data_IF_607182868650
#
_entry.id   IF_607182868650
#
_cell.length_a   1.000
_cell.length_b   1.000
_cell.length_c   1.000
_cell.angle_alpha   90.00
_cell.angle_beta   90.00
_cell.angle_gamma   90.00
#
_symmetry.space_group_name_H-M   'P 1'
#
loop_
_entity.id
_entity.type
_entity.pdbx_description
1 polymer ?
#
# COMPACT_ATOMS: atom_id res chain seq x y z
N UNK A 1 -13.65 -0.97 -29.55
CA UNK A 1 -13.21 -2.22 -29.45
C UNK A 1 -11.56 -2.37 -28.54
N UNK A 2 -11.63 -2.48 -27.49
CA UNK A 2 -10.05 -2.33 -26.72
C UNK A 2 -9.26 -3.52 -26.99
N UNK A 3 -8.43 -3.13 -27.96
CA UNK A 3 -7.20 -4.37 -28.05
C UNK A 3 -6.79 -5.18 -26.53
N UNK A 4 -6.90 -6.05 -27.02
CA UNK A 4 -5.77 -6.28 -25.37
C UNK A 4 -4.34 -6.44 -25.33
N UNK A 5 -4.28 -5.78 -24.41
CA UNK A 5 -2.73 -5.33 -24.10
C UNK A 5 -1.75 -6.47 -23.64
N UNK A 6 -0.70 -6.55 -24.54
CA UNK A 6 0.46 -7.43 -24.80
C UNK A 6 1.18 -7.52 -23.83
N UNK A 7 1.86 -8.50 -23.11
CA UNK A 7 2.77 -8.60 -22.33
C UNK A 7 4.38 -7.91 -22.87
N UNK A 8 5.17 -7.40 -22.44
CA UNK A 8 6.21 -6.48 -23.24
C UNK A 8 6.94 -7.36 -24.03
N UNK A 9 6.97 -9.08 -23.42
CA UNK A 9 7.98 -9.67 -23.74
C UNK A 9 7.51 -10.32 -25.02
N UNK A 10 6.34 -10.53 -25.51
CA UNK A 10 5.17 -10.99 -26.55
C UNK A 10 5.33 -9.95 -27.49
N UNK A 11 4.77 -8.49 -26.93
CA UNK A 11 4.82 -7.64 -28.05
C UNK A 11 6.28 -7.17 -29.12
N UNK A 12 7.21 -7.49 -27.85
CA UNK A 12 8.52 -7.03 -28.59
C UNK A 12 9.35 -8.57 -29.67
N UNK A 13 9.05 -9.50 -28.58
CA UNK A 13 8.41 -10.82 -29.76
C UNK A 13 8.64 -10.91 -31.20
N UNK A 14 7.23 -10.23 -31.22
CA UNK A 14 6.24 -9.99 -32.32
C UNK A 14 6.87 -9.16 -33.33
N UNK A 15 6.93 -8.23 -32.38
CA UNK A 15 7.57 -6.98 -33.40
C UNK A 15 9.01 -7.12 -34.21
N UNK A 16 9.80 -7.85 -33.39
CA UNK A 16 11.29 -8.39 -34.35
C UNK A 16 10.67 -9.49 -34.66
N UNK A 17 10.00 -10.67 -34.54
CA UNK A 17 9.69 -11.67 -35.42
C UNK A 17 9.02 -10.79 -36.85
N UNK A 18 8.43 -9.77 -36.83
CA UNK A 18 7.30 -8.78 -37.65
C UNK A 18 8.61 -8.24 -38.38
N UNK A 19 9.40 -7.60 -37.86
CA UNK A 19 10.39 -7.10 -38.40
C UNK A 19 11.60 -8.00 -39.14
N UNK A 20 11.81 -8.99 -38.94
CA UNK A 20 12.71 -10.01 -39.22
C UNK A 20 12.16 -10.76 -40.95
N UNK A 21 10.89 -10.97 -40.94
CA UNK A 21 9.83 -11.79 -41.72
C UNK A 21 9.68 -9.87 -42.59
N UNK A 22 9.14 -9.11 -42.41
CA UNK A 22 9.18 -7.84 -43.02
C UNK A 22 10.33 -7.11 -43.90
N UNK A 23 12.11 -7.27 -43.30
CA UNK A 23 12.98 -7.11 -43.31
C UNK A 23 13.21 -8.32 -45.12
N UNK A 24 13.33 -9.62 -44.62
CA UNK A 24 13.12 -10.51 -45.57
C UNK A 24 12.61 -10.48 -46.68
N UNK A 25 11.24 -10.57 -46.10
CA UNK A 25 10.63 -10.33 -47.52
C UNK A 25 10.49 -9.12 -48.46
N UNK A 26 11.12 -8.10 -48.03
CA UNK A 26 11.15 -6.74 -48.72
C UNK A 26 12.42 -7.06 -49.11
N UNK A 27 13.56 -7.24 -49.12
CA UNK A 27 14.67 -7.36 -49.74
C UNK A 27 14.08 -8.79 -50.98
N UNK A 28 13.55 -10.14 -50.52
CA UNK A 28 13.17 -10.76 -51.28
C UNK A 28 12.31 -9.94 -52.66
N UNK A 29 11.87 -9.74 -52.11
CA UNK A 29 10.51 -8.77 -53.25
C UNK A 29 10.98 -8.10 -54.04
N UNK A 30 12.19 -6.67 -53.37
CA UNK A 30 12.43 -5.79 -54.36
C UNK A 30 14.05 -6.61 -54.67
N UNK A 31 14.25 -7.16 -54.28
CA UNK A 31 15.52 -7.88 -55.40
C UNK A 31 14.94 -8.76 -56.71
N UNK A 32 13.82 -9.62 -56.25
CA UNK A 32 13.08 -10.65 -57.37
C UNK A 32 12.58 -9.89 -58.37
N UNK A 33 11.69 -8.37 -58.29
CA UNK A 33 11.18 -7.69 -58.85
C UNK A 33 12.00 -6.98 -59.74
N UNK A 34 13.36 -6.38 -59.09
CA UNK A 34 14.23 -5.86 -59.94
C UNK A 34 14.99 -6.70 -60.79
N UNK A 35 15.17 -7.99 -60.82
CA UNK A 35 16.05 -8.94 -61.15
C UNK A 35 14.69 -9.22 -63.00
N UNK A 36 13.94 -9.44 -62.33
CA UNK A 36 12.46 -9.10 -63.49
C UNK A 36 12.84 -7.73 -64.46
N UNK A 37 12.69 -6.83 -63.86
CA UNK A 37 12.74 -5.60 -64.21
C UNK A 37 14.22 -5.47 -65.18
N UNK A 38 14.99 -6.05 -64.70
CA UNK A 38 16.90 -6.13 -66.03
C UNK A 38 16.35 -7.05 -66.72
N UNK A 39 15.44 -8.37 -66.59
CA UNK A 39 15.60 -9.31 -67.59
C UNK A 39 14.90 -8.65 -68.73
N UNK A 40 13.57 -8.20 -68.61
CA UNK A 40 12.99 -7.51 -69.28
C UNK A 40 13.82 -6.60 -70.14
N UNK A 41 14.58 -5.66 -69.79
CA UNK A 41 15.58 -4.97 -70.60
C UNK A 41 16.75 -5.98 -71.08
N UNK A 42 16.91 -6.49 -70.66
CA UNK A 42 18.28 -7.17 -71.55
C UNK A 42 17.31 -8.23 -72.81
N UNK A 43 16.24 -8.62 -72.86
CA UNK A 43 15.64 -9.19 -73.67
C UNK A 43 14.84 -8.28 -74.62
N UNK A 44 14.59 -6.90 -74.41
CA UNK A 44 14.31 -5.96 -75.06
C UNK A 44 15.25 -5.24 -75.94
N UNK A 45 16.66 -5.46 -75.86
CA UNK A 45 18.48 -5.28 -76.60
C UNK A 45 18.86 -6.06 -76.83
N UNK A 46 18.65 -7.17 -76.79
CA UNK A 46 18.71 -8.40 -78.06
C UNK A 46 18.23 -8.21 -79.04
N UNK A 47 19.12 -9.02 -80.36
CA UNK A 47 18.36 -8.98 -81.49
C UNK A 47 17.66 -9.56 -81.95
N UNK A 48 16.78 -9.34 -82.71
CA UNK A 48 15.71 -10.37 -83.09
C UNK A 48 15.65 -11.86 -82.88
N UNK A 49 16.50 -12.58 -83.88
CA UNK A 49 16.88 -14.42 -83.32
C UNK A 49 17.47 -14.32 -82.27
N UNK A 50 18.01 -13.72 -81.16
CA UNK A 50 18.89 -13.92 -80.11
C UNK A 50 17.46 -13.84 -79.36
N UNK A 51 16.90 -12.77 -79.22
CA UNK A 51 15.27 -12.58 -78.40
C UNK A 51 14.53 -13.87 -78.45
N UNK A 52 14.31 -14.23 -79.42
CA UNK A 52 13.55 -15.42 -80.01
C UNK A 52 14.46 -16.79 -79.02
N UNK A 53 15.55 -17.12 -79.73
CA UNK A 53 16.24 -18.42 -78.54
C UNK A 53 16.22 -18.30 -77.53
N UNK A 54 16.04 -17.01 -76.76
CA UNK A 54 16.07 -16.90 -75.33
C UNK A 54 14.68 -17.26 -74.37
N UNK A 55 13.57 -17.00 -75.54
CA UNK A 55 12.04 -17.32 -75.68
C UNK A 55 11.78 -18.84 -75.93
N UNK A 56 12.50 -19.02 -76.44
CA UNK A 56 12.15 -20.63 -76.90
C UNK A 56 12.47 -21.64 -75.90
N UNK A 57 14.18 -20.68 -75.60
CA UNK A 57 14.88 -21.77 -74.05
C UNK A 57 14.01 -21.95 -73.23
N UNK A 58 12.91 -20.33 -72.61
CA UNK A 58 12.33 -20.44 -71.24
C UNK A 58 11.20 -21.53 -71.40
N UNK A 59 11.06 -21.63 -72.76
CA UNK A 59 9.77 -22.61 -72.73
C UNK A 59 10.03 -24.28 -73.00
N UNK A 60 10.91 -24.26 -72.84
CA UNK A 60 11.15 -25.35 -72.98
C UNK A 60 11.90 -26.34 -74.20
N UNK A 61 12.31 -25.66 -75.45
CA UNK A 61 12.17 -25.58 -77.10
C UNK A 61 13.41 -25.50 -77.25
N UNK A 62 14.33 -26.61 -78.05
CA UNK A 62 15.76 -25.85 -78.02
C UNK A 62 16.16 -25.12 -79.75
N UNK A 63 16.76 -24.23 -79.80
CA UNK A 63 16.37 -23.30 -80.70
C UNK A 63 17.37 -23.63 -81.05
N UNK A 64 17.62 -22.49 -82.89
CA UNK A 64 18.65 -23.02 -83.11
C UNK A 64 20.10 -22.66 -83.43
N UNK A 65 21.25 -23.78 -83.46
CA UNK A 65 22.18 -23.53 -83.12
C UNK A 65 22.84 -22.42 -83.58
N UNK A 66 22.68 -21.01 -84.77
CA UNK A 66 23.10 -20.05 -84.72
C UNK A 66 22.23 -18.78 -84.14
N UNK A 67 21.02 -18.80 -83.75
CA UNK A 67 20.31 -18.27 -82.29
C UNK A 67 21.19 -18.09 -81.15
N UNK A 68 21.08 -19.42 -80.83
CA UNK A 68 21.86 -19.81 -79.56
C UNK A 68 23.54 -18.95 -79.23
N UNK A 69 23.89 -19.13 -80.79
CA UNK A 69 25.55 -17.88 -80.82
C UNK A 69 25.60 -16.83 -80.72
N UNK A 70 24.34 -15.94 -81.50
CA UNK A 70 24.29 -14.94 -81.60
C UNK A 70 23.76 -14.38 -80.19
N UNK A 71 23.11 -15.20 -79.71
CA UNK A 71 22.63 -15.32 -77.55
C UNK A 71 23.69 -14.92 -77.19
N UNK A 72 24.87 -16.34 -76.94
CA UNK A 72 25.84 -16.07 -76.20
C UNK A 72 26.94 -15.19 -76.33
N UNK A 73 27.21 -14.83 -77.83
CA UNK A 73 28.21 -13.48 -78.13
C UNK A 73 27.17 -12.24 -77.39
N UNK A 74 26.06 -12.14 -77.20
CA UNK A 74 25.58 -10.57 -77.07
C UNK A 74 25.19 -10.60 -75.47
N UNK A 75 25.31 -12.09 -74.69
CA UNK A 75 25.29 -12.15 -73.11
C UNK A 75 26.81 -11.97 -72.56
N UNK A 76 27.76 -12.28 -73.02
CA UNK A 76 29.15 -12.71 -72.80
C UNK A 76 29.27 -10.82 -72.31
N UNK A 77 28.53 -9.95 -73.24
CA UNK A 77 28.88 -8.29 -73.64
C UNK A 77 28.22 -7.99 -72.33
N UNK A 78 27.19 -8.16 -71.76
CA UNK A 78 25.96 -7.63 -70.80
C UNK A 78 26.48 -8.78 -69.21
N UNK A 79 26.87 -9.61 -69.03
CA UNK A 79 27.25 -10.00 -67.90
C UNK A 79 27.75 -9.29 -66.75
N UNK A 80 29.33 -8.69 -67.08
CA UNK A 80 29.59 -7.78 -66.04
C UNK A 80 28.77 -6.69 -65.26
N UNK A 81 27.78 -6.07 -66.58
CA UNK A 81 26.93 -4.73 -65.96
C UNK A 81 25.43 -5.46 -65.42
N UNK A 82 25.01 -6.33 -65.42
CA UNK A 82 23.68 -6.86 -64.99
C UNK A 82 24.30 -7.47 -63.92
N UNK A 83 25.56 -8.40 -63.54
CA UNK A 83 25.68 -8.56 -62.21
C UNK A 83 26.12 -7.36 -60.95
N UNK A 84 26.83 -6.30 -61.49
CA UNK A 84 26.58 -4.93 -60.83
C UNK A 84 25.49 -4.56 -60.68
N UNK A 85 24.45 -4.59 -61.22
CA UNK A 85 23.49 -3.82 -61.32
C UNK A 85 22.35 -4.38 -60.03
N UNK A 86 22.84 -6.16 -60.23
CA UNK A 86 22.23 -6.57 -59.47
C UNK A 86 22.81 -7.02 -57.77
N UNK A 87 23.84 -6.70 -57.84
CA UNK A 87 24.68 -6.77 -56.41
C UNK A 87 24.21 -5.22 -56.05
N UNK A 88 23.93 -4.17 -56.90
CA UNK A 88 23.75 -2.79 -56.38
C UNK A 88 22.68 -2.63 -55.74
N UNK A 89 21.41 -3.59 -56.40
CA UNK A 89 19.91 -3.92 -55.98
C UNK A 89 20.18 -4.55 -54.32
N UNK A 90 20.48 -5.32 -54.83
CA UNK A 90 20.73 -6.24 -53.37
C UNK A 90 21.48 -5.04 -52.04
N UNK A 91 22.12 -4.01 -52.53
CA UNK A 91 22.63 -3.20 -51.47
C UNK A 91 21.53 -2.14 -51.05
N UNK A 92 20.87 -1.77 -51.62
CA UNK A 92 20.00 -0.55 -51.83
C UNK A 92 18.85 -1.02 -51.51
N UNK A 93 17.98 -2.33 -51.51
CA UNK A 93 16.65 -2.93 -51.21
C UNK A 93 17.01 -3.56 -49.38
N UNK A 94 18.74 -3.90 -49.40
CA UNK A 94 19.04 -4.52 -47.41
C UNK A 94 19.07 -3.28 -46.95
N UNK A 95 19.05 -2.33 -47.23
CA UNK A 95 19.85 -0.81 -46.97
C UNK A 95 18.26 0.04 -46.79
N UNK A 96 17.55 -0.42 -47.14
CA UNK A 96 15.79 0.40 -47.14
C UNK A 96 15.47 -0.05 -46.09
N UNK A 97 15.53 -1.74 -46.26
CA UNK A 97 14.51 -2.87 -45.12
C UNK A 97 15.56 -2.42 -43.61
N UNK A 98 16.55 -2.34 -43.81
CA UNK A 98 17.58 -1.61 -42.40
C UNK A 98 16.91 -0.68 -41.86
N UNK A 99 16.83 0.31 -42.77
CA UNK A 99 15.98 1.60 -42.53
C UNK A 99 14.69 1.62 -41.62
N UNK A 100 14.05 0.87 -42.22
CA UNK A 100 12.08 0.77 -41.61
C UNK A 100 12.85 0.26 -40.46
N UNK A 101 13.54 -1.02 -40.44
CA UNK A 101 13.87 -1.75 -38.90
C UNK A 101 14.66 -0.94 -38.13
N UNK A 102 14.81 0.38 -38.51
CA UNK A 102 15.59 0.97 -37.16
C UNK A 102 14.48 2.34 -36.60
N UNK A 103 13.77 2.35 -37.54
CA UNK A 103 12.83 3.36 -37.23
C UNK A 103 11.60 2.64 -36.10
N UNK A 104 11.17 1.70 -36.70
CA UNK A 104 10.54 0.65 -35.68
C UNK A 104 11.18 -0.17 -34.56
N UNK A 105 12.37 -0.44 -34.65
CA UNK A 105 12.94 -0.28 -33.02
C UNK A 105 13.17 0.92 -32.10
N UNK A 106 13.65 2.43 -32.48
CA UNK A 106 14.04 3.23 -32.06
C UNK A 106 12.69 3.39 -31.69
N UNK A 107 11.41 3.66 -32.02
CA UNK A 107 9.94 3.94 -31.96
C UNK A 107 9.71 3.33 -30.74
N UNK A 108 9.96 1.70 -30.86
CA UNK A 108 9.54 0.57 -29.62
C UNK A 108 10.48 1.01 -28.22
N UNK A 109 12.11 1.08 -28.33
CA UNK A 109 12.59 1.79 -27.31
C UNK A 109 11.96 3.18 -26.51
N UNK A 110 12.02 4.18 -27.29
CA UNK A 110 11.13 5.39 -27.02
C UNK A 110 10.06 5.18 -25.90
N UNK A 111 9.05 4.09 -26.35
CA UNK A 111 7.57 3.64 -25.67
C UNK A 111 7.72 3.19 -24.84
N UNK A 112 9.19 2.29 -24.24
CA UNK A 112 9.17 1.61 -22.97
C UNK A 112 10.34 2.67 -22.20
N UNK A 113 11.02 3.31 -22.58
CA UNK A 113 12.04 4.06 -21.84
C UNK A 113 11.32 5.24 -21.47
N UNK A 114 10.42 5.77 -21.94
CA UNK A 114 9.71 7.16 -21.56
C UNK A 114 8.75 6.66 -19.84
N UNK A 115 8.42 5.76 -19.96
CA UNK A 115 7.49 5.57 -18.79
C UNK A 115 8.76 5.64 -17.37
N UNK A 116 9.73 4.61 -17.66
CA UNK A 116 10.61 4.32 -16.60
C UNK A 116 11.26 5.39 -16.02
N UNK A 117 11.47 6.70 -17.62
CA UNK A 117 11.98 7.88 -17.23
C UNK A 117 11.51 8.72 -16.30
N UNK A 118 10.49 8.48 -16.14
CA UNK A 118 9.57 9.51 -15.88
C UNK A 118 8.82 8.33 -14.22
N UNK A 119 8.71 7.25 -14.20
CA UNK A 119 8.87 6.98 -12.78
C UNK A 119 9.85 7.35 -11.74
N UNK A 120 11.66 7.27 -12.81
CA UNK A 120 12.54 7.60 -12.00
C UNK A 120 12.20 8.91 -11.51
N UNK A 121 12.09 10.28 -12.12
CA UNK A 121 12.10 11.53 -11.91
C UNK A 121 10.91 11.41 -10.75
N UNK A 122 9.75 10.93 -10.53
CA UNK A 122 8.67 11.00 -9.50
C UNK A 122 9.39 10.26 -8.34
N UNK A 123 9.72 9.07 -8.62
CA UNK A 123 10.87 8.69 -7.24
C UNK A 123 11.59 9.50 -6.70
N UNK A 124 12.14 10.47 -7.13
CA UNK A 124 13.34 10.88 -6.67
C UNK A 124 12.40 12.32 -5.90
N UNK A 125 10.94 13.14 -6.60
CA UNK A 125 10.31 13.69 -5.98
C UNK A 125 9.79 12.98 -4.80
N UNK A 126 9.34 11.98 -4.38
CA UNK A 126 8.92 10.96 -3.61
C UNK A 126 9.94 10.97 -2.29
N UNK A 127 11.10 10.72 -2.69
CA UNK A 127 12.05 11.00 -1.53
C UNK A 127 12.75 12.41 -1.19
N UNK A 128 12.03 13.15 -2.08
CA UNK A 128 12.56 14.71 -1.43
C UNK A 128 11.20 14.86 -0.45
N UNK A 129 10.14 13.71 -0.45
CA UNK A 129 9.16 13.86 0.76
C UNK A 129 7.70 14.58 0.33
N UNK A 130 7.50 14.74 -1.63
CA UNK A 130 6.25 14.77 -1.34
C UNK A 130 5.68 13.93 -2.46
N UNK A 131 4.63 13.56 -1.68
CA UNK A 131 3.75 12.11 -1.66
C UNK A 131 2.56 12.42 -2.65
N UNK A 132 2.46 13.24 -2.56
CA UNK A 132 1.10 13.88 -3.46
C UNK A 132 1.23 13.46 -5.13
N UNK A 133 2.34 13.57 -5.45
CA UNK A 133 2.92 13.22 -6.84
C UNK A 133 2.20 11.57 -6.82
N UNK A 134 1.78 11.19 -8.19
CA UNK A 134 1.06 10.46 -9.00
C UNK A 134 1.63 10.66 -10.47
N UNK A 135 1.68 9.22 -10.90
CA UNK A 135 1.85 8.64 -12.27
C UNK A 135 0.57 8.30 -13.14
N UNK A 136 0.21 8.91 -14.34
CA UNK A 136 -0.93 9.11 -15.07
C UNK A 136 -0.42 7.71 -15.26
N UNK A 137 -1.72 6.83 -15.96
CA UNK A 137 -1.79 5.69 -16.40
C UNK A 137 -2.07 6.41 -18.06
N UNK A 138 -1.24 5.91 -18.60
CA UNK A 138 -0.78 5.93 -20.20
C UNK A 138 -1.54 4.98 -21.05
N UNK A 139 -2.70 5.28 -21.45
CA UNK A 139 -3.33 4.04 -22.23
C UNK A 139 -2.58 3.18 -23.08
N UNK A 140 -1.30 3.52 -23.51
CA UNK A 140 -0.78 2.73 -24.57
C UNK A 140 0.25 2.01 -24.23
N UNK A 141 0.46 1.51 -22.60
CA UNK A 141 1.62 1.10 -22.02
C UNK A 141 1.59 -0.40 -21.93
N UNK A 142 2.64 -1.59 -21.45
CA UNK A 142 2.32 -2.59 -21.71
C UNK A 142 1.29 -3.33 -19.96
N UNK A 143 1.21 -4.59 -20.21
CA UNK A 143 0.78 -4.85 -18.80
C UNK A 143 1.24 -4.88 -17.57
N UNK A 144 3.17 -4.84 -18.03
CA UNK A 144 3.97 -4.68 -16.80
C UNK A 144 4.40 -3.21 -16.64
N UNK A 145 4.29 -2.13 -17.76
CA UNK A 145 4.73 -0.79 -16.94
C UNK A 145 3.31 -0.49 -16.33
N UNK A 146 1.98 -1.18 -16.64
CA UNK A 146 0.74 -0.82 -15.86
C UNK A 146 0.49 -1.41 -14.31
N UNK A 147 1.07 -2.43 -14.27
CA UNK A 147 1.35 -3.05 -13.03
C UNK A 147 2.29 -2.14 -11.97
N UNK A 148 3.33 -1.46 -12.70
CA UNK A 148 4.09 -1.04 -11.92
C UNK A 148 3.88 0.71 -11.55
N UNK A 149 2.88 1.17 -12.62
CA UNK A 149 2.34 2.41 -12.24
C UNK A 149 1.69 2.15 -10.79
N UNK A 150 0.56 1.05 -10.91
CA UNK A 150 -0.56 0.98 -9.91
C UNK A 150 0.30 0.66 -8.50
N UNK A 151 1.48 -0.16 -8.58
CA UNK A 151 2.38 -0.66 -7.59
C UNK A 151 2.82 0.61 -6.87
N UNK A 152 3.14 1.85 -7.46
CA UNK A 152 4.04 2.33 -7.08
C UNK A 152 3.15 3.90 -7.03
N UNK A 153 1.87 4.10 -7.38
CA UNK A 153 0.81 4.82 -7.26
C UNK A 153 0.08 4.40 -5.55
N UNK A 154 -0.14 3.04 -5.29
CA UNK A 154 -0.44 2.55 -4.45
C UNK A 154 0.75 3.07 -3.46
N UNK A 155 1.82 2.65 -3.24
CA UNK A 155 3.03 3.10 -2.80
C UNK A 155 3.07 4.59 -1.81
N UNK A 156 2.83 5.57 -3.01
CA UNK A 156 2.57 7.10 -2.66
C UNK A 156 1.29 7.18 -1.85
N UNK A 157 0.54 6.65 -2.27
CA UNK A 157 -0.77 6.71 -1.62
C UNK A 157 -0.65 6.25 -0.06
N UNK A 158 0.16 5.08 0.16
CA UNK A 158 0.39 4.47 1.95
C UNK A 158 1.46 5.25 2.32
N UNK A 159 2.11 5.93 1.78
CA UNK A 159 3.13 7.05 2.68
C UNK A 159 2.62 8.10 2.38
N UNK A 160 1.73 8.84 2.04
CA UNK A 160 0.73 10.13 2.29
C UNK A 160 0.17 10.17 3.79
N UNK A 161 -0.98 9.15 3.59
CA UNK A 161 -1.64 8.43 4.76
C UNK A 161 -0.76 8.16 5.59
N UNK A 162 0.47 7.80 6.00
CA UNK A 162 1.36 8.03 6.91
C UNK A 162 1.96 8.85 7.51
N UNK A 163 2.31 9.61 6.18
CA UNK A 163 2.68 10.84 6.76
C UNK A 163 1.98 11.78 7.66
N UNK A 164 0.06 11.93 7.42
CA UNK A 164 -1.01 12.72 7.58
C UNK A 164 -1.31 12.36 8.88
N UNK A 165 -0.77 10.81 9.22
CA UNK A 165 -1.09 10.52 10.27
C UNK A 165 -0.47 10.85 11.68
N UNK A 166 0.91 10.64 10.89
CA UNK A 166 2.19 11.11 11.53
C UNK A 166 2.08 12.59 12.51
N UNK A 167 1.42 13.18 10.97
CA UNK A 167 1.57 14.91 11.47
C UNK A 167 0.40 15.54 12.00
N UNK A 168 -0.86 14.61 12.31
CA UNK A 168 -1.85 14.63 13.09
C UNK A 168 -1.69 14.06 14.32
N UNK A 169 -1.03 13.44 14.44
CA UNK A 169 -0.74 12.55 15.71
C UNK A 169 0.71 13.22 16.70
N UNK A 170 1.61 14.43 16.13
CA UNK A 170 2.49 14.97 16.49
C UNK A 170 1.67 15.89 16.79
N UNK A 171 0.33 16.90 16.44
CA UNK A 171 -0.07 18.08 16.88
C UNK A 171 -1.22 17.61 17.91
N UNK A 172 -2.04 16.25 17.65
CA UNK A 172 -3.02 16.17 18.93
C UNK A 172 -2.20 16.14 20.50
N UNK A 173 -0.24 15.12 20.52
CA UNK A 173 0.61 15.00 21.37
C UNK A 173 0.60 16.29 22.04
N UNK A 174 1.04 17.12 21.51
CA UNK A 174 1.57 18.67 21.63
C UNK A 174 0.73 19.07 22.09
N UNK A 175 -1.00 19.15 22.21
CA UNK A 175 -2.05 20.27 22.20
C UNK A 175 -2.29 19.00 23.97
N UNK A 176 -2.71 17.78 23.68
CA UNK A 176 -2.38 16.69 25.12
C UNK A 176 -1.54 17.11 26.33
N UNK A 177 -0.48 17.55 26.08
CA UNK A 177 1.06 17.83 26.77
C UNK A 177 0.73 19.22 27.24
N UNK A 178 1.00 20.01 26.25
CA UNK A 178 0.48 21.45 26.47
C UNK A 178 -0.12 22.45 27.94
N UNK A 179 -1.40 21.64 27.85
CA UNK A 179 -2.91 21.63 28.55
C UNK A 179 -2.66 21.95 30.17
N UNK A 180 -2.35 20.17 30.40
CA UNK A 180 -1.90 19.84 31.92
C UNK A 180 -0.31 20.99 32.54
N UNK A 181 0.45 20.72 31.50
CA UNK A 181 1.76 21.61 31.40
C UNK A 181 1.45 23.10 32.10
N UNK A 182 0.97 23.56 31.41
CA UNK A 182 0.22 25.03 31.29
C UNK A 182 -0.63 25.67 33.03
N UNK A 183 -1.87 24.69 33.14
CA UNK A 183 -1.72 24.80 34.45
C UNK A 183 -0.85 24.33 35.27
N UNK A 184 -0.16 23.16 35.19
CA UNK A 184 0.86 23.38 36.56
C UNK A 184 1.62 23.87 36.46
N UNK A 185 2.14 24.66 35.80
CA UNK A 185 2.82 25.95 35.66
C UNK A 185 2.49 27.34 36.07
N UNK A 186 1.09 27.31 35.91
CA UNK A 186 0.53 28.73 36.28
C UNK A 186 -0.19 28.60 37.56
N UNK A 187 -0.30 27.14 38.44
CA UNK A 187 -0.77 26.74 39.33
C UNK A 187 0.89 27.14 40.47
N UNK A 188 1.49 26.59 39.82
CA UNK A 188 3.15 27.03 41.00
C UNK A 188 3.50 28.01 40.55
N UNK A 189 3.62 28.88 39.94
CA UNK A 189 3.66 30.24 39.81
C UNK A 189 2.59 31.25 41.02
N UNK A 190 1.24 31.24 40.16
CA UNK A 190 0.46 31.80 41.53
C UNK A 190 0.78 31.38 43.07
N UNK A 191 1.76 30.32 43.10
CA UNK A 191 1.86 30.01 44.55
C UNK A 191 2.92 30.33 44.57
N UNK A 192 4.01 30.80 43.75
CA UNK A 192 5.55 31.25 43.85
C UNK A 192 5.24 33.25 44.46
N UNK A 193 4.10 33.78 43.56
CA UNK A 193 3.33 35.02 43.57
C UNK A 193 2.67 35.24 44.92
N UNK A 194 2.56 34.42 45.62
CA UNK A 194 1.62 34.49 46.54
C UNK A 194 0.25 34.63 46.17
N UNK A 195 -0.31 34.44 45.22
CA UNK A 195 -1.99 34.66 44.57
C UNK A 195 -2.46 33.14 45.62
N UNK A 196 -2.12 32.07 45.26
CA UNK A 196 -2.56 31.09 45.76
C UNK A 196 -1.84 30.26 46.97
N UNK A 197 -2.71 29.40 47.91
CA UNK A 197 -1.83 28.96 49.15
C UNK A 197 -1.22 27.67 49.16
N UNK A 198 0.31 27.85 49.84
CA UNK A 198 1.17 26.83 49.61
C UNK A 198 0.93 25.98 51.32
N UNK A 199 -0.58 25.11 50.69
CA UNK A 199 -1.29 24.22 51.89
C UNK A 199 -0.73 22.64 51.57
N UNK A 200 -0.53 21.66 51.97
CA UNK A 200 -0.69 20.05 52.03
C UNK A 200 -1.74 19.64 50.39
N UNK A 201 -3.31 20.45 50.89
CA UNK A 201 -4.12 20.23 49.85
C UNK A 201 -3.86 20.32 48.09
N UNK A 202 -3.45 21.51 48.17
CA UNK A 202 -2.94 22.03 46.96
C UNK A 202 -1.28 21.63 46.20
N UNK A 203 -0.96 21.28 47.19
CA UNK A 203 0.57 20.63 46.87
C UNK A 203 0.40 18.79 46.21
N UNK A 204 -0.83 18.38 47.32
CA UNK A 204 -1.30 16.98 46.70
C UNK A 204 -1.91 17.13 45.60
N UNK A 205 -2.86 18.03 45.28
CA UNK A 205 -3.42 18.02 43.51
C UNK A 205 -2.56 18.68 42.94
N UNK A 206 -1.14 19.13 42.73
CA UNK A 206 -0.13 19.38 42.07
C UNK A 206 0.33 17.95 41.41
N UNK A 207 0.55 17.36 42.46
CA UNK A 207 1.46 15.92 42.50
C UNK A 207 0.45 14.89 41.85
N UNK A 208 -0.93 14.76 41.90
CA UNK A 208 -2.04 14.24 41.02
C UNK A 208 -2.05 14.60 39.85
N UNK A 209 -1.51 16.09 39.58
CA UNK A 209 -1.33 16.35 38.22
C UNK A 209 -0.04 16.40 37.38
N UNK A 210 1.40 15.44 38.15
CA UNK A 210 2.07 15.41 37.88
C UNK A 210 2.26 13.89 37.54
N UNK A 211 1.31 13.22 38.31
CA UNK A 211 1.14 11.78 37.76
C UNK A 211 0.33 11.25 36.60
N UNK A 212 -0.60 12.38 36.03
CA UNK A 212 -1.90 12.05 34.95
C UNK A 212 -0.73 12.17 33.79
N UNK A 213 0.27 13.39 33.87
CA UNK A 213 1.24 13.85 33.40
C UNK A 213 2.20 12.67 33.02
N UNK A 214 2.35 12.00 33.74
CA UNK A 214 3.34 10.61 33.58
C UNK A 214 2.76 9.32 33.29
N UNK A 215 0.94 9.64 33.15
CA UNK A 215 0.44 8.76 32.59
C UNK A 215 -0.13 8.53 30.80
N UNK A 216 -0.11 10.26 30.74
CA UNK A 216 -0.42 10.34 29.19
C UNK A 216 1.03 10.34 28.65
N UNK A 217 2.27 10.39 28.87
CA UNK A 217 3.37 9.91 28.37
C UNK A 217 3.07 8.50 27.93
N UNK A 218 3.12 7.39 29.10
CA UNK A 218 3.07 6.61 28.96
C UNK A 218 2.06 5.85 27.96
N UNK A 219 1.01 6.11 28.00
CA UNK A 219 -0.57 6.09 26.91
C UNK A 219 0.47 6.37 25.09
N UNK A 220 1.16 7.74 25.46
CA UNK A 220 1.55 8.09 23.89
C UNK A 220 2.81 7.44 23.66
N UNK A 221 3.66 6.39 24.34
CA UNK A 221 4.72 5.42 24.32
C UNK A 221 3.55 4.26 23.90
N UNK A 222 2.74 4.08 24.68
CA UNK A 222 2.17 2.83 23.82
C UNK A 222 1.58 3.25 22.40
N UNK A 223 0.85 3.81 22.35
CA UNK A 223 0.62 4.11 21.27
C UNK A 223 1.50 4.29 19.85
N UNK A 224 2.41 5.10 20.43
CA UNK A 224 3.67 4.77 19.31
C UNK A 224 4.23 3.63 19.11
N UNK A 225 4.57 2.42 20.00
CA UNK A 225 5.06 1.24 19.84
C UNK A 225 3.95 0.72 19.18
N UNK A 226 2.82 0.70 19.10
CA UNK A 226 1.26 -0.25 18.18
C UNK A 226 1.47 -0.08 16.75
N UNK A 227 2.08 1.68 16.30
CA UNK A 227 2.39 2.02 15.35
C UNK A 227 3.66 1.30 14.40
N UNK A 228 4.52 0.97 15.39
CA UNK A 228 5.54 0.05 14.68
C UNK A 228 5.63 -1.31 14.67
N UNK A 229 4.42 -1.97 14.67
CA UNK A 229 3.73 -3.67 15.17
C UNK A 229 4.87 -3.40 16.47
N UNK A 230 5.86 -3.10 17.22
CA UNK A 230 6.08 -3.56 18.22
C UNK A 230 5.30 -3.58 19.82
N UNK A 231 4.37 -3.44 19.90
CA UNK A 231 3.62 -3.22 21.29
C UNK A 231 3.35 -4.80 21.75
N UNK A 232 3.62 -6.05 21.22
CA UNK A 232 3.63 -7.01 21.75
C UNK A 232 4.90 -8.11 21.07
N UNK A 233 5.59 -8.24 22.64
CA UNK A 233 6.64 -8.81 22.79
C UNK A 233 6.82 -10.38 23.40
N UNK A 234 5.95 -10.20 24.50
CA UNK A 234 6.14 -11.08 24.84
C UNK A 234 5.10 -11.68 25.35
N UNK A 235 4.89 -13.13 24.48
CA UNK A 235 3.33 -13.39 24.27
C UNK A 235 3.96 -14.74 25.44
N UNK A 236 2.69 -14.97 26.75
CA UNK A 236 2.70 -15.98 27.66
C UNK A 236 1.68 -16.14 27.53
N UNK A 237 1.22 -17.53 28.22
CA UNK A 237 0.09 -18.51 28.77
C UNK A 237 -0.08 -17.84 29.77
N UNK A 238 -1.35 -17.52 29.85
CA UNK A 238 -2.60 -17.53 31.40
C UNK A 238 -3.61 -17.38 31.34
N UNK A 239 -4.62 -17.63 32.47
CA UNK A 239 -5.82 -17.61 32.84
C UNK A 239 -5.91 -15.64 32.79
N UNK A 240 -7.22 -15.62 31.81
CA UNK A 240 -7.96 -14.46 31.65
C UNK A 240 -8.57 -13.72 33.08
N UNK A 241 -9.61 -14.97 33.56
CA UNK A 241 -9.99 -14.76 34.73
C UNK A 241 -9.52 -13.64 35.56
N UNK A 242 -8.21 -14.90 36.17
CA UNK A 242 -7.18 -14.34 37.28
C UNK A 242 -6.31 -13.14 37.15
N UNK A 243 -6.33 -13.12 35.71
CA UNK A 243 -5.36 -11.42 35.55
C UNK A 243 -6.51 -10.28 35.66
N UNK A 244 -7.79 -10.79 35.32
CA UNK A 244 -8.77 -9.82 35.81
C UNK A 244 -9.28 -9.63 37.07
N UNK A 245 -9.52 -10.37 37.75
CA UNK A 245 -9.28 -10.40 39.15
C UNK A 245 -8.36 -9.92 40.04
N UNK A 246 -6.98 -9.97 39.61
CA UNK A 246 -5.80 -9.11 39.90
C UNK A 246 -5.88 -7.69 39.59
N UNK A 247 -6.13 -7.70 38.52
CA UNK A 247 -6.28 -5.88 38.23
C UNK A 247 -7.63 -5.55 39.19
N UNK A 248 -8.72 -5.78 39.16
CA UNK A 248 -10.01 -5.29 39.82
C UNK A 248 -9.23 -4.89 41.57
N UNK A 249 -8.33 -6.30 41.88
CA UNK A 249 -8.23 -6.26 43.39
C UNK A 249 -7.46 -4.92 43.60
N UNK A 250 -6.48 -4.88 42.96
CA UNK A 250 -5.65 -4.17 42.71
C UNK A 250 -5.64 -2.71 42.71
N UNK A 251 -6.99 -1.98 42.10
CA UNK A 251 -7.74 -0.43 41.57
C UNK A 251 -8.95 -0.62 43.02
N UNK A 252 -8.76 -1.58 43.64
CA UNK A 252 -10.28 -1.52 44.92
C UNK A 252 -9.90 -0.34 45.23
N UNK A 253 -8.85 0.67 45.63
CA UNK A 253 -9.25 1.59 46.94
C UNK A 253 -9.19 2.93 45.48
N UNK A 254 -9.01 2.95 44.15
CA UNK A 254 -9.18 3.88 43.36
C UNK A 254 -10.95 3.47 43.11
N UNK A 255 -11.62 2.27 43.21
CA UNK A 255 -12.89 2.29 42.77
C UNK A 255 -13.51 2.39 44.10
N UNK A 256 -13.51 2.07 45.20
CA UNK A 256 -14.00 2.70 46.12
C UNK A 256 -13.88 4.01 47.02
N UNK A 257 -12.95 4.88 46.44
CA UNK A 257 -12.69 6.23 45.89
C UNK A 257 -13.88 7.06 45.32
N UNK A 258 -14.39 6.18 43.98
CA UNK A 258 -15.26 6.53 43.35
C UNK A 258 -16.38 6.07 43.59
N UNK A 259 -16.60 5.51 44.84
CA UNK A 259 -17.50 4.71 45.35
C UNK A 259 -18.84 3.85 43.85
N UNK A 260 -17.71 3.62 43.94
CA UNK A 260 -18.40 1.91 42.37
C UNK A 260 -17.99 0.95 43.54
N UNK A 261 -19.23 0.15 43.46
CA UNK A 261 -19.41 -1.51 43.74
C UNK A 261 -19.03 -2.14 42.38
N UNK A 262 -17.55 -3.37 42.04
CA UNK A 262 -17.53 -4.38 41.69
C UNK A 262 -18.33 -5.28 41.68
N UNK A 263 -18.83 -5.71 40.90
CA UNK A 263 -19.39 -7.48 40.49
C UNK A 263 -18.63 -7.97 39.22
N UNK A 264 -18.34 -9.17 39.51
CA UNK A 264 -17.89 -9.88 39.07
C UNK A 264 -18.19 -11.24 38.32
N UNK A 265 -18.46 -11.52 37.30
CA UNK A 265 -18.64 -12.44 36.56
C UNK A 265 -17.67 -13.24 35.69
N UNK A 266 -16.37 -13.36 36.26
CA UNK A 266 -15.57 -14.13 35.68
C UNK A 266 -15.48 -15.66 35.35
N UNK A 267 -15.69 -15.92 33.79
CA UNK A 267 -15.45 -17.27 33.48
C UNK A 267 -13.77 -17.52 32.97
N UNK A 268 -13.40 -18.88 33.65
CA UNK A 268 -11.95 -19.13 33.80
C UNK A 268 -11.89 -19.41 31.97
N UNK A 269 -10.78 -18.46 31.64
CA UNK A 269 -10.72 -19.06 30.24
C UNK A 269 -8.79 -18.63 29.73
N UNK A 270 -8.12 -19.36 28.89
CA UNK A 270 -6.95 -19.30 28.69
C UNK A 270 -6.22 -18.24 27.51
N UNK A 271 -5.16 -17.64 27.69
CA UNK A 271 -5.43 -16.56 26.31
C UNK A 271 -3.29 -16.88 26.10
N UNK A 272 -2.96 -16.90 25.09
CA UNK A 272 -1.71 -16.85 24.51
C UNK A 272 -1.72 -15.18 24.27
N UNK A 273 -1.22 -14.44 24.96
CA UNK A 273 -1.55 -12.88 25.05
C UNK A 273 0.26 -12.32 25.79
N UNK A 274 0.52 -10.88 25.78
CA UNK A 274 1.11 -9.97 26.18
C UNK A 274 0.46 -9.73 28.07
N UNK A 275 0.45 -10.70 28.79
CA UNK A 275 0.09 -10.37 30.06
C UNK A 275 -0.23 -8.90 30.59
N UNK A 276 0.93 -8.08 30.39
CA UNK A 276 1.43 -6.89 30.99
C UNK A 276 0.49 -5.68 30.28
N UNK A 277 0.44 -6.25 28.88
CA UNK A 277 -0.25 -4.92 28.08
C UNK A 277 -1.65 -5.29 28.35
N UNK A 278 -2.23 -6.96 28.17
CA UNK A 278 -3.68 -6.82 28.48
C UNK A 278 -4.12 -6.46 30.41
N UNK A 279 -3.36 -6.04 31.14
CA UNK A 279 -3.18 -5.84 32.08
C UNK A 279 -3.59 -3.98 32.29
N UNK A 280 -2.47 -3.52 31.23
CA UNK A 280 -2.53 -2.07 30.80
C UNK A 280 -4.08 -1.82 30.32
N UNK A 281 -4.80 -2.31 29.27
CA UNK A 281 -5.93 -2.14 28.67
C UNK A 281 -7.17 -1.94 29.96
N UNK A 282 -6.84 -3.51 30.81
CA UNK A 282 -8.07 -3.22 31.96
C UNK A 282 -7.89 -2.33 33.00
N UNK A 283 -6.95 -1.48 33.42
CA UNK A 283 -6.91 -0.77 34.00
C UNK A 283 -7.37 0.15 33.55
N UNK A 284 -6.55 1.18 31.90
CA UNK A 284 -7.36 1.80 31.47
C UNK A 284 -8.87 2.20 31.20
N UNK A 285 -9.45 0.39 31.09
CA UNK A 285 -11.23 0.90 31.25
C UNK A 285 -11.64 1.04 32.40
N UNK A 286 -11.28 0.41 33.73
CA UNK A 286 -11.46 0.61 34.88
C UNK A 286 -11.44 2.15 35.57
N UNK A 287 -10.02 2.79 35.13
CA UNK A 287 -10.37 4.36 35.09
C UNK A 287 -11.39 5.17 34.72
N UNK A 288 -11.22 4.61 33.33
CA UNK A 288 -12.61 5.05 32.41
C UNK A 288 -14.05 5.17 33.45
N UNK A 289 -14.15 3.76 33.66
CA UNK A 289 -15.59 3.65 34.77
C UNK A 289 -15.25 4.57 36.17
N UNK A 290 -14.19 5.07 36.73
CA UNK A 290 -14.04 5.85 38.00
C UNK A 290 -14.36 7.14 37.62
N UNK A 291 -13.31 7.66 35.89
CA UNK A 291 -13.84 8.95 35.81
C UNK A 291 -14.82 9.17 35.23
N UNK A 292 -15.99 8.10 34.39
CA UNK A 292 -17.16 8.99 33.86
C UNK A 292 -18.36 8.70 33.96
N UNK A 293 -18.36 6.89 34.90
CA UNK A 293 -19.35 6.47 35.86
C UNK A 293 -19.64 6.14 37.09
N UNK A 294 -18.75 7.08 37.70
CA UNK A 294 -18.91 7.38 39.37
C UNK A 294 -20.19 7.49 40.18
N UNK A 295 -21.26 8.06 39.33
CA UNK A 295 -22.64 8.24 40.03
C UNK A 295 -23.27 7.52 39.18
N UNK A 296 -23.26 6.50 38.84
CA UNK A 296 -24.08 4.88 38.24
C UNK A 296 -23.75 3.86 39.75
N UNK A 297 -22.69 4.43 40.42
CA UNK A 297 -22.26 3.26 41.59
C UNK A 297 -22.27 1.56 41.62
N UNK A 298 -22.17 0.70 40.33
CA UNK A 298 -22.10 -0.10 39.91
C UNK A 298 -21.39 -0.35 38.85
N UNK A 299 -20.24 -0.98 38.77
CA UNK A 299 -19.54 -1.55 37.49
C UNK A 299 -19.52 -3.24 37.62
N UNK A 300 -19.73 -3.52 36.51
CA UNK A 300 -20.00 -5.18 35.95
C UNK A 300 -18.80 -5.40 35.20
N UNK A 301 -17.87 -6.72 35.53
CA UNK A 301 -16.98 -6.97 34.68
C UNK A 301 -17.10 -8.56 34.54
N UNK A 302 -17.05 -8.52 33.21
CA UNK A 302 -17.41 -10.08 32.55
C UNK A 302 -16.10 -11.05 31.89
N UNK A 303 -16.37 -12.20 32.02
CA UNK A 303 -15.24 -12.59 30.88
C UNK A 303 -16.41 -13.76 30.09
N UNK A 304 -15.82 -13.94 28.99
CA UNK A 304 -16.75 -15.07 28.06
C UNK A 304 -16.16 -15.64 26.96
N UNK A 305 -16.14 -16.61 26.11
CA UNK A 305 -16.00 -17.04 25.52
C UNK A 305 -17.04 -16.79 24.32
N UNK A 306 -16.82 -15.97 23.58
CA UNK A 306 -17.30 -15.69 21.98
C UNK A 306 -17.71 -17.00 21.18
N UNK A 307 -18.62 -16.94 20.22
CA UNK A 307 -19.56 -17.85 19.04
C UNK A 307 -18.01 -18.26 18.56
N UNK A 308 -17.44 -17.09 17.88
CA UNK A 308 -16.16 -16.59 17.32
C UNK A 308 -14.74 -16.83 17.52
N UNK A 309 -14.55 -17.97 18.43
CA UNK A 309 -13.31 -17.85 19.71
C UNK A 309 -12.28 -16.72 20.13
N UNK A 310 -13.25 -15.64 20.17
CA UNK A 310 -12.00 -14.82 21.10
C UNK A 310 -13.24 -15.29 22.13
N UNK A 311 -12.13 -14.87 23.29
CA UNK A 311 -12.26 -14.26 25.24
C UNK A 311 -12.28 -12.86 24.57
N UNK A 312 -13.79 -12.57 25.51
CA UNK A 312 -14.24 -11.28 25.45
C UNK A 312 -14.18 -10.68 26.81
N UNK A 313 -13.07 -9.61 27.34
CA UNK A 313 -13.36 -9.23 28.80
C UNK A 313 -14.46 -7.62 28.01
N UNK A 314 -14.76 -7.60 29.10
CA UNK A 314 -15.97 -7.02 29.33
C UNK A 314 -16.61 -5.97 30.22
N UNK A 315 -16.44 -4.58 30.52
CA UNK A 315 -16.63 -3.69 31.60
C UNK A 315 -18.13 -2.78 31.14
N UNK A 316 -18.94 -2.92 32.46
CA UNK A 316 -20.17 -2.58 31.84
C UNK A 316 -20.49 -1.64 33.01
N UNK A 317 -20.59 0.16 33.10
CA UNK A 317 -21.12 0.80 33.67
C UNK A 317 -22.31 1.17 33.61
N UNK A 318 -23.07 2.32 34.32
CA UNK A 318 -23.79 2.56 34.93
C UNK A 318 -23.79 4.33 34.19
N UNK A 319 -22.79 4.95 33.50
CA UNK A 319 -22.75 6.16 33.25
C UNK A 319 -23.66 6.87 32.16
N UNK A 320 -23.45 7.62 31.52
CA UNK A 320 -23.92 8.21 30.46
C UNK A 320 -24.20 7.55 28.77
N UNK A 321 -23.30 7.02 29.40
CA UNK A 321 -23.16 5.73 27.95
C UNK A 321 -22.08 7.04 26.66
N UNK A 322 -22.14 6.12 25.45
CA UNK A 322 -21.19 7.03 24.36
C UNK A 322 -22.45 8.11 23.39
N UNK A 323 -21.23 8.38 22.97
CA UNK A 323 -23.13 9.29 21.55
C UNK A 323 -23.62 9.01 20.67
N UNK A 324 -24.45 8.65 20.15
CA UNK A 324 -25.30 7.88 18.81
C UNK A 324 -24.30 7.70 17.87
N UNK A 325 -23.38 8.60 17.12
CA UNK A 325 -22.30 8.41 15.83
C UNK A 325 -21.45 7.90 16.39
N UNK A 326 -21.24 6.59 16.92
CA UNK A 326 -20.43 5.74 17.16
C UNK A 326 -19.98 4.59 16.06
N UNK A 327 -20.38 4.67 14.97
CA UNK A 327 -19.84 4.26 13.71
C UNK A 327 -18.27 4.64 13.41
N UNK A 328 -18.06 5.51 13.65
CA UNK A 328 -16.66 6.28 13.36
C UNK A 328 -15.25 5.93 13.48
N UNK A 329 -15.54 5.05 15.15
CA UNK A 329 -14.90 4.73 16.23
C UNK A 329 -13.27 3.64 16.01
N UNK A 330 -13.97 2.86 15.10
CA UNK A 330 -13.47 1.57 14.81
C UNK A 330 -11.99 2.09 13.82
N UNK A 331 -11.59 3.34 13.30
CA UNK A 331 -10.96 3.74 12.02
C UNK A 331 -9.77 4.97 13.05
N UNK A 332 -9.76 5.12 13.45
CA UNK A 332 -8.39 6.04 14.18
C UNK A 332 -8.14 5.93 15.89
N UNK A 333 -7.19 5.48 15.98
CA UNK A 333 -6.22 5.12 17.29
C UNK A 333 -6.28 6.80 18.16
N UNK A 334 -7.19 7.64 17.82
CA UNK A 334 -7.01 9.04 18.73
C UNK A 334 -8.71 9.21 18.95
N UNK A 335 -9.46 8.60 18.53
CA UNK A 335 -11.00 9.00 18.42
C UNK A 335 -11.37 9.61 19.87
N UNK A 336 -11.70 10.75 19.52
CA UNK A 336 -12.42 11.88 20.66
C UNK A 336 -13.81 11.67 21.14
N UNK A 337 -14.49 11.28 21.93
CA UNK A 337 -15.31 11.54 21.82
C UNK A 337 -16.56 13.26 22.40
N UNK A 338 -16.35 13.74 22.01
CA UNK A 338 -16.86 15.43 22.19
C UNK A 338 -16.12 16.06 22.87
N UNK A 339 -15.29 17.12 22.45
CA UNK A 339 -14.39 17.77 22.73
C UNK A 339 -14.77 19.21 24.10
N UNK A 340 -16.39 19.49 24.04
CA UNK A 340 -16.85 19.91 24.97
C UNK A 340 -16.77 19.34 26.21
N UNK A 341 -17.05 17.76 26.40
CA UNK A 341 -17.18 17.40 27.85
C UNK A 341 -15.46 16.94 28.42
N UNK A 342 -14.37 16.40 27.25
CA UNK A 342 -13.14 16.16 28.34
C UNK A 342 -12.63 17.44 28.69
N UNK A 343 -12.76 18.72 29.15
CA UNK A 343 -12.59 20.13 29.17
C UNK A 343 -12.31 19.99 30.75
N UNK A 344 -13.95 19.62 31.04
CA UNK A 344 -14.71 19.30 32.57
C UNK A 344 -14.45 18.48 33.32
N UNK A 345 -13.78 17.66 33.17
CA UNK A 345 -13.51 15.83 33.47
C UNK A 345 -11.89 15.91 33.45
N UNK A 346 -11.27 16.65 33.24
CA UNK A 346 -9.63 16.11 33.21
C UNK A 346 -9.55 14.90 32.51
N UNK A 347 -10.04 14.40 31.70
CA UNK A 347 -9.62 13.40 31.22
C UNK A 347 -8.50 13.36 29.50
N UNK A 348 -7.93 12.44 29.70
CA UNK A 348 -6.83 12.55 28.10
C UNK A 348 -7.58 11.99 27.19
N UNK A 349 -8.11 11.56 26.93
CA UNK A 349 -9.00 11.12 26.04
C UNK A 349 -8.67 10.07 25.21
N UNK A 350 -7.44 9.19 25.38
CA UNK A 350 -6.31 8.52 24.95
C UNK A 350 -6.54 6.97 25.61
N UNK A 351 -7.26 7.12 26.59
CA UNK A 351 -7.47 5.73 27.32
C UNK A 351 -7.92 4.38 26.16
N UNK A 352 -9.35 4.98 25.60
CA UNK A 352 -10.20 3.63 24.91
C UNK A 352 -8.82 3.75 23.62
N UNK A 353 -8.12 4.95 23.38
CA UNK A 353 -7.41 4.12 22.26
C UNK A 353 -5.77 3.27 22.52
N UNK A 354 -6.06 3.60 23.59
CA UNK A 354 -4.75 2.78 24.17
C UNK A 354 -5.00 0.84 24.33
N UNK A 355 -6.46 1.03 24.46
CA UNK A 355 -7.05 -0.32 24.86
C UNK A 355 -7.26 -0.83 23.29
N UNK A 356 -7.65 0.04 22.29
CA UNK A 356 -8.08 -0.64 21.12
C UNK A 356 -6.74 -0.81 20.72
N UNK A 357 -5.83 0.08 20.51
CA UNK A 357 -4.27 -0.64 20.12
C UNK A 357 -3.57 -2.00 20.71
N UNK A 358 -3.98 -1.88 21.98
CA UNK A 358 -3.10 -3.32 23.03
C UNK A 358 -3.89 -4.34 22.35
N UNK A 359 -5.67 -4.55 22.08
CA UNK A 359 -6.50 -5.23 21.52
C UNK A 359 -6.08 -5.48 20.28
N UNK A 360 -5.97 -4.78 18.98
CA UNK A 360 -5.86 -4.65 17.31
C UNK A 360 -4.10 -5.79 17.65
N UNK A 361 -3.31 -4.92 18.23
CA UNK A 361 -1.98 -5.79 18.67
C UNK A 361 -1.91 -7.02 18.77
N UNK A 362 -2.94 -7.68 19.85
CA UNK A 362 -3.36 -9.09 19.74
C UNK A 362 -4.17 -9.95 18.64
N UNK A 363 -4.28 -9.00 17.78
CA UNK A 363 -5.14 -9.83 16.45
C UNK A 363 -6.63 -9.95 17.17
N UNK A 364 -7.09 -9.06 18.09
CA UNK A 364 -8.66 -8.76 18.15
C UNK A 364 -8.45 -7.55 18.09
N UNK A 365 -10.10 -6.81 18.75
CA UNK A 365 -10.81 -5.66 18.29
C UNK A 365 -11.38 -5.50 19.63
N UNK A 366 -11.67 -4.09 19.47
CA UNK A 366 -12.54 -3.46 20.94
C UNK A 366 -14.04 -3.31 20.64
N UNK A 367 -15.14 -3.43 20.90
CA UNK A 367 -16.44 -3.30 20.41
C UNK A 367 -16.86 -2.21 21.77
N UNK A 368 -17.17 -1.23 21.33
CA UNK A 368 -18.30 0.00 22.69
C UNK A 368 -19.74 -0.23 22.19
N UNK A 369 -20.45 -0.34 23.18
CA UNK A 369 -22.13 -0.23 22.93
C UNK A 369 -22.25 -0.02 24.38
N UNK A 370 -23.93 0.77 23.56
CA UNK A 370 -24.59 1.54 25.05
C UNK A 370 -25.92 0.44 26.00
N UNK A 371 -25.33 0.39 26.53
CA UNK A 371 -26.79 -0.29 27.54
C UNK A 371 -27.77 -0.32 27.56
N UNK A 372 -28.76 -1.31 27.08
CA UNK A 372 -30.44 -0.88 27.13
C UNK A 372 -30.60 -0.90 28.77
N UNK A 373 -31.12 0.96 28.68
CA UNK A 373 -31.35 0.84 30.21
C UNK A 373 -30.23 2.51 30.57
N UNK A 374 -29.40 2.72 29.71
CA UNK A 374 -28.20 3.47 30.14
C UNK A 374 -26.72 3.22 31.14
N UNK A 375 -26.31 3.60 30.77
CA UNK A 375 -24.56 3.12 30.39
C UNK A 375 -23.65 2.70 29.51
N UNK A 376 -22.31 2.23 29.78
CA UNK A 376 -21.42 1.82 28.51
C UNK A 376 -21.13 0.49 28.83
N UNK A 377 -20.98 -0.27 27.26
CA UNK A 377 -20.60 -1.94 27.09
C UNK A 377 -19.20 -1.08 26.73
N UNK A 378 -17.84 -2.43 27.57
CA UNK A 378 -16.48 -1.97 26.69
C UNK A 378 -16.43 -3.45 26.87
N UNK A 379 -15.99 -3.76 25.18
CA UNK A 379 -15.31 -5.23 25.16
C UNK A 379 -14.17 -5.23 25.23
N UNK A 380 -13.53 -5.79 25.28
CA UNK A 380 -11.86 -6.04 24.55
C UNK A 380 -11.94 -7.49 24.23
N UNK A 381 -12.06 -7.58 22.85
CA UNK A 381 -11.84 -9.01 22.18
C UNK A 381 -10.29 -9.05 21.93
N UNK A 382 -10.42 -10.46 22.42
CA UNK A 382 -8.00 -11.12 22.12
C UNK A 382 -8.59 -12.85 21.73
N UNK A 383 -8.18 -13.17 20.79
CA UNK A 383 -8.10 -14.41 20.43
C UNK A 383 -7.96 -15.54 21.56
N UNK A 384 -8.82 -16.74 21.80
CA UNK A 384 -8.75 -17.62 22.68
C UNK A 384 -7.24 -18.53 22.08
N UNK A 385 -7.07 -19.39 23.37
CA UNK A 385 -6.53 -20.48 22.67
C UNK A 385 -6.75 -21.47 22.45
N UNK A 386 -6.98 -21.51 21.14
CA UNK A 386 -7.83 -22.67 20.35
C UNK A 386 -6.55 -23.21 19.94
N UNK A 387 -6.57 -24.45 20.76
CA UNK A 387 -5.98 -25.72 20.34
C UNK A 387 -6.12 -26.30 19.35
N UNK A 388 -6.25 -25.71 17.83
CA UNK A 388 -6.78 -25.80 16.72
C UNK A 388 -6.90 -24.81 15.91
N UNK A 389 -5.67 -24.61 15.31
CA UNK A 389 -5.30 -24.71 13.73
C UNK A 389 -4.79 -24.80 13.14
N UNK A 390 -5.03 -26.10 12.51
CA UNK A 390 -4.26 -26.93 11.75
C UNK A 390 -2.95 -26.79 11.40
N UNK A 391 -1.97 -27.60 11.13
CA UNK A 391 -1.05 -27.65 10.00
C UNK A 391 -1.12 -27.12 9.00
#
# INVERSE_FOLDING_TARGET
MKLPTLPLATLTAIIIAAMLVLSVGLAYLGVTSYAAYLEEGVVKSLPANAAQAYRDMNSGIVPEPAAIRELFDHLDGLSDPVDFQLYLSVLVCGLFSALICSVIGIYLARRIARPLEQLTQVAEGLKSGDFTVRLAESHTSTVEVKSLIESFNALATSLETMEERLRFNNMAVAHELRTPLTILCGSMQGMVDGVFPMDTKTVASLLLQVEGLSRLVEDLRTLSLAIGQKLVMDRERFEVAELVDAVIDSAKPMLEASKLTVEKELSPRTAIADRQRIRQAILALLENACRYAAGGGVLRCQTELTTDGFIAIRVLDRGPGFPENMGDINVNPFWRGDASRSRATGGTGLGLSVVQAIAAAHGGKLELQNRPGGGAIVSILIPGDSAERCS
#
